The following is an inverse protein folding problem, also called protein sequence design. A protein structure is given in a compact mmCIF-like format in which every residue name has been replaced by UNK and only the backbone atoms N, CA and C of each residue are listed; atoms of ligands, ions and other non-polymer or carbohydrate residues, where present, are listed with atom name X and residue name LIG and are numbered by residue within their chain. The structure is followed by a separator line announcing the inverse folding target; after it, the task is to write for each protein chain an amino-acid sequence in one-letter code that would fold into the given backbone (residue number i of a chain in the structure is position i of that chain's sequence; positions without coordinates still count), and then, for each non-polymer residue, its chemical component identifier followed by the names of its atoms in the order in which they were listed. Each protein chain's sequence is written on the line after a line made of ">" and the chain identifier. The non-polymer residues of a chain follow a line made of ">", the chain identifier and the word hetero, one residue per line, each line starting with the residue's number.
data_IF_620458212018
#
_entry.id   IF_620458212018
#
_cell.length_a   1.000
_cell.length_b   1.000
_cell.length_c   1.000
_cell.angle_alpha   90.00
_cell.angle_beta   90.00
_cell.angle_gamma   90.00
#
_symmetry.space_group_name_H-M   'P 1'
#
loop_
_entity.id
_entity.type
_entity.pdbx_description
1 polymer ?
#
# COMPACT_ATOMS: atom_id res chain seq x y z
N UNK A 1 2.95 15.83 11.19
CA UNK A 1 3.06 14.09 10.99
C UNK A 1 3.62 14.17 9.37
N UNK A 2 4.41 13.45 9.93
CA UNK A 2 5.15 13.51 8.41
C UNK A 2 4.77 12.14 7.71
N UNK A 3 4.15 12.33 6.13
CA UNK A 3 3.28 11.28 6.00
C UNK A 3 4.07 10.99 4.61
N UNK A 4 5.14 10.21 4.14
CA UNK A 4 5.64 9.51 2.98
C UNK A 4 4.51 8.99 1.90
N UNK A 5 4.43 9.16 0.77
CA UNK A 5 3.63 8.64 -0.59
C UNK A 5 4.80 7.30 -1.25
N UNK A 6 4.25 6.30 -0.74
CA UNK A 6 5.09 5.09 -1.09
C UNK A 6 3.86 4.38 -2.20
N UNK A 7 4.58 3.30 -3.35
CA UNK A 7 3.76 2.85 -4.18
C UNK A 7 4.61 1.35 -3.70
N UNK A 8 3.76 0.52 -4.23
CA UNK A 8 4.15 -1.14 -4.26
C UNK A 8 3.62 -1.90 -5.38
N UNK A 9 4.33 -2.64 -6.30
CA UNK A 9 3.21 -3.76 -6.92
C UNK A 9 3.42 -5.02 -6.38
N UNK A 10 2.30 -5.31 -6.88
CA UNK A 10 1.73 -7.22 -6.94
C UNK A 10 1.33 -7.82 -7.76
N UNK A 11 1.60 -9.34 -7.76
CA UNK A 11 1.02 -10.04 -9.02
C UNK A 11 -0.31 -10.48 -9.17
N UNK A 12 -0.78 -10.70 -7.99
CA UNK A 12 -2.10 -10.91 -7.60
C UNK A 12 -2.68 -10.09 -6.56
N UNK A 13 -4.04 -9.94 -6.32
CA UNK A 13 -5.12 -9.69 -5.77
C UNK A 13 -3.94 -10.31 -3.96
N UNK A 14 -3.92 -11.75 -4.20
CA UNK A 14 -3.26 -12.15 -2.53
C UNK A 14 -2.51 -11.38 -2.30
N UNK A 15 -0.98 -11.36 -2.83
CA UNK A 15 -0.04 -10.76 -2.19
C UNK A 15 -0.32 -9.58 -1.94
N UNK A 16 -1.54 -8.51 -2.67
CA UNK A 16 -1.40 -7.09 -2.20
C UNK A 16 -2.54 -7.51 -0.73
N UNK A 17 -3.14 -8.41 -0.75
CA UNK A 17 -4.28 -8.26 0.39
C UNK A 17 -3.46 -8.88 1.82
N UNK A 18 -2.41 -9.35 1.40
CA UNK A 18 -1.33 -9.92 2.55
C UNK A 18 -0.65 -8.64 2.73
N UNK A 19 -0.47 -7.88 2.17
CA UNK A 19 0.77 -6.96 2.61
C UNK A 19 -0.29 -5.87 3.12
N UNK A 20 -1.26 -5.27 2.81
CA UNK A 20 -2.28 -4.65 3.57
C UNK A 20 -1.91 -4.77 4.91
N UNK A 21 -2.59 -6.18 5.39
CA UNK A 21 -2.57 -6.75 6.60
C UNK A 21 -1.22 -6.97 7.33
N UNK A 22 -0.56 -6.89 6.50
CA UNK A 22 1.09 -6.99 7.11
C UNK A 22 1.50 -6.31 7.56
N UNK A 23 1.11 -5.16 6.82
CA UNK A 23 1.90 -3.45 7.45
C UNK A 23 0.74 -3.09 8.18
N UNK A 24 -0.41 -3.47 8.16
CA UNK A 24 -1.54 -2.52 8.77
C UNK A 24 -1.91 -1.59 8.24
N UNK A 25 -1.96 -1.59 6.80
CA UNK A 25 -1.98 -0.24 6.31
C UNK A 25 -3.58 0.23 6.52
N UNK A 26 -3.67 1.47 7.16
CA UNK A 26 -5.63 1.86 7.13
C UNK A 26 -6.00 2.25 5.75
N UNK A 27 -7.42 1.82 5.73
CA UNK A 27 -7.95 2.45 4.63
C UNK A 27 -7.98 3.64 3.89
N UNK A 28 -7.67 4.68 5.09
CA UNK A 28 -7.59 6.22 4.81
C UNK A 28 -6.27 6.66 4.29
N UNK A 29 -5.15 5.50 4.92
CA UNK A 29 -3.66 5.51 4.23
C UNK A 29 -3.74 5.39 2.85
N UNK A 30 -4.76 4.55 2.04
CA UNK A 30 -4.57 4.38 0.85
C UNK A 30 -5.26 5.03 -0.18
N UNK A 31 -3.83 5.75 -0.65
CA UNK A 31 -4.32 6.51 -2.52
C UNK A 31 -5.10 5.93 -3.52
N UNK A 32 -5.03 5.07 -4.28
CA UNK A 32 -5.38 4.34 -5.41
C UNK A 32 -4.75 2.98 -5.41
N UNK A 33 -5.13 2.12 -6.15
CA UNK A 33 -5.01 0.49 -6.32
C UNK A 33 -5.85 0.61 -7.90
N UNK A 34 -4.38 1.05 -8.82
CA UNK A 34 -4.48 0.62 -10.08
C UNK A 34 -4.34 -0.78 -10.36
N UNK A 35 -5.25 -1.37 -11.42
CA UNK A 35 -5.23 -2.96 -12.04
C UNK A 35 -4.87 -2.90 -13.79
N UNK A 36 -3.59 -3.45 -13.42
CA UNK A 36 -2.72 -3.62 -14.80
C UNK A 36 -3.14 -5.25 -15.22
N UNK A 37 -3.66 -5.22 -16.84
CA UNK A 37 -3.71 -6.25 -17.52
C UNK A 37 -4.83 -7.44 -16.32
N UNK A 38 -5.75 -6.84 -15.41
CA UNK A 38 -6.92 -7.85 -14.88
C UNK A 38 -6.07 -8.32 -13.75
N UNK A 39 -4.81 -8.53 -13.37
CA UNK A 39 -4.14 -9.35 -12.49
C UNK A 39 -3.14 -8.73 -11.77
N UNK A 40 -2.27 -8.16 -12.41
CA UNK A 40 -1.40 -6.89 -11.70
C UNK A 40 -1.71 -5.81 -10.41
N UNK A 41 -1.29 -5.65 -9.62
CA UNK A 41 -1.79 -4.37 -9.00
C UNK A 41 -0.89 -3.38 -8.82
N UNK A 42 -1.16 -2.20 -8.70
CA UNK A 42 -0.24 -0.97 -8.16
C UNK A 42 -0.64 -0.02 -7.13
N UNK A 43 -0.39 -0.38 -6.20
CA UNK A 43 -0.87 0.22 -4.73
C UNK A 43 -0.30 1.82 -4.67
N UNK A 44 -0.57 2.78 -4.60
CA UNK A 44 -0.05 3.86 -4.04
C UNK A 44 -0.48 4.22 -1.91
N UNK A 45 0.06 4.39 -1.38
CA UNK A 45 -0.43 4.68 0.05
C UNK A 45 0.68 5.53 0.78
N UNK A 46 -0.13 6.44 1.96
CA UNK A 46 0.52 6.89 2.67
C UNK A 46 1.23 6.34 4.00
N UNK A 47 2.88 5.95 4.39
CA UNK A 47 3.51 5.38 5.51
C UNK A 47 3.60 6.76 6.54
N UNK A 48 3.24 6.32 7.67
CA UNK A 48 3.48 7.33 8.87
C UNK A 48 5.41 7.18 9.21
N UNK A 49 6.06 8.14 9.49
CA UNK A 49 7.41 7.71 9.75
C UNK A 49 7.23 7.55 11.55
N UNK A 50 7.21 6.80 12.08
CA UNK A 50 7.55 6.54 12.78
C UNK A 50 8.96 6.44 13.67
N UNK A 51 10.22 7.95 13.08
CA UNK A 51 11.15 8.14 13.49
C UNK A 51 10.84 7.87 14.85
N UNK A 52 11.90 6.60 16.08
CA UNK A 52 11.80 6.74 17.24
C UNK A 52 12.36 7.87 17.76
N UNK A 53 11.19 8.68 18.71
CA UNK A 53 11.56 9.67 19.37
C UNK A 53 11.83 8.38 20.98
#
# INVERSE_FOLDING_TARGET
>A
MNKILKSKYFFNREELTKFVNDEKIKQNDIQNILVVEEKHFVMYYWESNTLND
#
